data_IF_554563798968
#
_entry.id   IF_554563798968
#
_cell.length_a   1.000
_cell.length_b   1.000
_cell.length_c   1.000
_cell.angle_alpha   90.00
_cell.angle_beta   90.00
_cell.angle_gamma   90.00
#
_symmetry.space_group_name_H-M   'P 1'
#
loop_
_entity.id
_entity.type
_entity.pdbx_description
1 polymer ?
#
# COMPACT_ATOMS: atom_id res chain seq x y z
N UNK A 1 -6.87 29.47 -12.25
CA UNK A 1 -5.29 29.32 -11.71
C UNK A 1 -4.99 30.22 -11.67
N UNK A 2 -4.77 30.49 -10.10
CA UNK A 2 -3.91 32.02 -9.42
C UNK A 2 -2.43 31.34 -9.39
N UNK A 3 -1.69 32.46 -10.17
CA UNK A 3 -0.11 32.18 -10.05
C UNK A 3 0.56 32.46 -8.60
N UNK A 4 0.09 32.76 -8.22
CA UNK A 4 0.42 32.79 -6.67
C UNK A 4 1.49 31.97 -6.27
N UNK A 5 1.00 30.68 -6.30
CA UNK A 5 1.70 29.49 -5.16
C UNK A 5 3.12 29.30 -5.92
N UNK A 6 3.64 29.68 -7.06
CA UNK A 6 5.00 29.08 -7.84
C UNK A 6 6.13 30.49 -7.23
N UNK A 7 5.66 31.88 -6.79
CA UNK A 7 6.24 32.60 -5.76
C UNK A 7 6.72 31.89 -4.46
N UNK A 8 6.00 30.94 -3.89
CA UNK A 8 6.09 30.54 -2.67
C UNK A 8 7.23 28.82 -2.84
N UNK A 9 7.46 28.50 -3.83
CA UNK A 9 7.93 27.11 -4.19
C UNK A 9 6.74 25.88 -3.96
N UNK A 10 6.06 26.29 -4.30
CA UNK A 10 4.88 24.78 -3.89
C UNK A 10 4.20 24.58 -5.21
N UNK A 11 3.98 23.18 -5.87
CA UNK A 11 3.35 22.63 -6.74
C UNK A 11 1.96 22.47 -6.27
N UNK A 12 1.09 22.23 -7.25
CA UNK A 12 -0.06 21.28 -6.55
C UNK A 12 -0.66 20.82 -8.21
N UNK A 13 -0.80 19.48 -8.21
CA UNK A 13 -1.05 19.50 -9.61
C UNK A 13 -2.43 18.16 -9.39
N UNK A 14 -3.39 18.93 -9.62
CA UNK A 14 -4.91 17.64 -9.64
C UNK A 14 -4.65 17.08 -10.32
N UNK A 15 -4.60 15.96 -10.29
CA UNK A 15 -5.68 14.66 -11.00
C UNK A 15 -6.55 13.92 -11.50
N UNK A 16 -7.08 13.93 -12.54
CA UNK A 16 -8.41 13.58 -12.85
C UNK A 16 -8.53 12.93 -13.93
N UNK A 17 -8.42 11.51 -14.06
CA UNK A 17 -8.97 10.55 -14.98
C UNK A 17 -10.07 9.61 -14.50
N UNK A 18 -10.62 10.12 -16.10
CA UNK A 18 -11.77 8.91 -16.05
C UNK A 18 -11.26 7.61 -17.19
N UNK A 19 -12.12 6.60 -17.02
CA UNK A 19 -11.98 5.55 -17.81
C UNK A 19 -12.78 5.63 -19.50
N UNK A 20 -12.02 6.24 -19.87
CA UNK A 20 -12.31 5.97 -21.70
C UNK A 20 -12.36 4.74 -22.05
N UNK A 21 -13.86 4.75 -22.72
CA UNK A 21 -14.36 3.42 -22.71
C UNK A 21 -14.14 2.09 -23.86
N UNK A 22 -12.97 1.79 -23.94
CA UNK A 22 -12.07 0.90 -24.63
C UNK A 22 -11.85 -0.17 -23.83
N UNK A 23 -13.12 -1.43 -24.20
CA UNK A 23 -12.65 -2.32 -22.98
C UNK A 23 -11.87 -2.92 -23.07
N UNK A 24 -10.51 -2.87 -22.65
CA UNK A 24 -9.47 -3.83 -21.99
C UNK A 24 -8.63 -3.48 -21.00
N UNK A 25 -8.91 -4.12 -19.79
CA UNK A 25 -8.33 -3.24 -18.45
C UNK A 25 -8.99 -2.46 -17.88
N UNK A 26 -10.03 -2.68 -17.46
CA UNK A 26 -10.16 -2.77 -16.19
C UNK A 26 -10.37 -0.67 -15.81
N UNK A 27 -11.65 -0.04 -16.63
CA UNK A 27 -11.78 1.57 -15.53
C UNK A 27 -10.75 1.90 -14.67
N UNK A 28 -9.81 2.43 -15.14
CA UNK A 28 -9.15 3.38 -13.94
C UNK A 28 -9.65 4.85 -14.21
N UNK A 29 -11.02 5.42 -12.96
CA UNK A 29 -10.95 6.34 -12.33
C UNK A 29 -9.43 6.61 -11.26
N UNK A 30 -8.91 7.72 -11.68
CA UNK A 30 -7.78 8.37 -10.47
C UNK A 30 -8.19 9.63 -10.02
N UNK A 31 -8.47 10.25 -9.35
CA UNK A 31 -8.55 11.51 -8.60
C UNK A 31 -7.90 11.80 -6.93
N UNK A 32 -7.53 12.95 -7.02
CA UNK A 32 -6.55 13.68 -6.08
C UNK A 32 -5.88 14.52 -6.19
N UNK A 33 -4.87 15.05 -5.58
CA UNK A 33 -3.86 16.00 -6.00
C UNK A 33 -2.40 14.87 -5.65
N UNK A 34 -1.45 15.52 -6.69
CA UNK A 34 0.31 15.70 -5.88
C UNK A 34 0.21 17.17 -5.51
N UNK A 35 1.12 17.12 -4.16
CA UNK A 35 1.76 18.49 -3.97
C UNK A 35 3.36 18.36 -3.45
N UNK A 36 3.89 19.02 -3.49
CA UNK A 36 5.66 19.42 -3.85
C UNK A 36 5.93 20.89 -3.20
N UNK A 37 6.80 20.89 -2.63
CA UNK A 37 7.64 22.28 -2.25
C UNK A 37 8.78 22.01 -1.60
N UNK A 38 9.56 23.08 -1.07
CA UNK A 38 10.83 23.34 -0.55
C UNK A 38 10.99 21.91 0.37
N UNK A 39 9.90 21.30 0.97
CA UNK A 39 10.37 20.64 2.54
C UNK A 39 8.83 19.63 2.57
N UNK A 40 8.29 19.53 1.43
CA UNK A 40 7.23 18.70 1.92
C UNK A 40 6.85 18.08 0.33
N UNK A 41 6.65 16.80 0.57
CA UNK A 41 5.93 16.00 -0.85
C UNK A 41 4.42 15.29 -0.85
N UNK A 42 3.37 15.00 -1.27
CA UNK A 42 2.15 14.45 -0.71
C UNK A 42 1.18 14.07 -1.90
N UNK A 43 0.12 13.28 -1.48
CA UNK A 43 -1.19 12.96 -2.51
C UNK A 43 -1.88 13.61 -1.39
N UNK A 44 -3.00 14.38 -1.42
CA UNK A 44 -4.08 14.53 -0.79
C UNK A 44 -5.45 14.20 -1.58
N UNK A 45 -6.31 13.76 -0.77
CA UNK A 45 -7.50 13.41 -1.20
C UNK A 45 -7.37 12.09 -2.30
N UNK A 46 -6.40 11.28 -2.59
CA UNK A 46 -6.19 10.35 -3.69
C UNK A 46 -7.53 9.22 -3.47
N UNK A 47 -8.33 9.02 -4.54
CA UNK A 47 -9.09 7.80 -4.96
C UNK A 47 -8.56 7.30 -5.87
N UNK A 48 -8.04 5.87 -6.22
CA UNK A 48 -7.39 5.12 -7.56
C UNK A 48 -7.98 3.85 -7.33
N UNK A 49 -7.52 3.27 -8.68
CA UNK A 49 -6.98 2.03 -8.70
C UNK A 49 -5.47 1.25 -8.92
N UNK A 50 -4.81 1.12 -8.85
CA UNK A 50 -3.55 1.18 -9.10
C UNK A 50 -3.27 -0.37 -9.43
N UNK A 51 -2.58 -0.84 -10.94
CA UNK A 51 -2.27 -2.13 -11.10
C UNK A 51 -0.53 -2.74 -10.32
N UNK A 52 -0.41 -3.42 -9.51
CA UNK A 52 0.68 -3.80 -8.66
C UNK A 52 1.57 -4.11 -9.70
N UNK A 53 1.50 -4.61 -10.27
CA UNK A 53 2.17 -5.54 -12.07
C UNK A 53 3.41 -6.81 -10.95
N UNK A 54 4.67 -6.37 -10.87
CA UNK A 54 5.65 -7.55 -10.50
C UNK A 54 5.82 -6.73 -8.95
N UNK A 55 6.03 -5.51 -8.80
CA UNK A 55 6.71 -4.81 -7.96
C UNK A 55 6.39 -5.31 -6.58
N UNK A 56 5.68 -6.28 -6.19
CA UNK A 56 5.72 -6.73 -4.40
C UNK A 56 6.13 -8.18 -4.84
N UNK A 57 6.57 -8.67 -6.27
CA UNK A 57 7.32 -10.43 -6.11
C UNK A 57 7.87 -10.33 -4.71
N UNK A 58 7.52 -11.46 -4.49
CA UNK A 58 7.32 -12.77 -4.58
C UNK A 58 5.70 -12.49 -3.99
N UNK A 59 5.06 -11.66 -3.46
CA UNK A 59 3.79 -11.30 -2.93
C UNK A 59 3.05 -11.41 -4.21
N UNK A 60 1.73 -12.39 -4.69
CA UNK A 60 0.91 -11.76 -5.14
C UNK A 60 -0.48 -11.10 -5.20
N UNK A 61 0.06 -9.87 -5.07
CA UNK A 61 -0.52 -8.57 -4.97
C UNK A 61 -1.15 -8.05 -6.70
N UNK A 62 -2.11 -7.93 -6.96
CA UNK A 62 -2.29 -7.62 -8.86
C UNK A 62 -2.75 -6.25 -8.43
N UNK A 63 -3.59 -5.58 -7.14
CA UNK A 63 -3.66 -4.09 -7.42
C UNK A 63 -3.86 -3.57 -6.00
N UNK A 64 -3.38 -2.37 -5.69
CA UNK A 64 -4.11 -1.57 -4.59
C UNK A 64 -5.12 -0.79 -5.54
N UNK A 65 -6.44 -0.62 -4.44
CA UNK A 65 -7.39 0.30 -3.89
C UNK A 65 -7.17 1.51 -3.30
N UNK A 66 -7.08 2.71 -3.54
CA UNK A 66 -6.66 3.92 -2.80
C UNK A 66 -8.77 4.73 -2.56
N UNK A 67 -9.04 4.96 -1.24
CA UNK A 67 -10.40 5.25 -0.82
C UNK A 67 -9.60 6.48 -0.28
N UNK A 68 -9.69 7.90 -0.51
CA UNK A 68 -9.41 9.11 0.10
C UNK A 68 -8.31 9.27 0.98
N UNK A 69 -6.95 9.23 0.27
CA UNK A 69 -5.67 8.58 0.76
C UNK A 69 -5.34 9.61 0.51
N UNK A 70 -4.98 10.57 1.91
CA UNK A 70 -3.81 11.59 1.83
C UNK A 70 -3.05 11.50 2.73
N UNK A 71 -1.60 11.80 2.17
CA UNK A 71 -0.32 10.88 3.33
C UNK A 71 0.91 12.77 2.37
N UNK A 72 1.41 13.02 3.51
CA UNK A 72 2.27 14.38 3.53
C UNK A 72 3.36 13.40 4.61
N UNK A 73 4.98 13.86 3.70
CA UNK A 73 6.55 13.90 4.44
C UNK A 73 6.47 15.38 4.33
N UNK A 74 7.09 15.71 5.80
CA UNK A 74 7.80 16.89 5.85
C UNK A 74 9.12 16.40 5.90
N UNK A 75 9.93 17.11 5.57
CA UNK A 75 11.37 17.03 6.05
C UNK A 75 11.99 15.40 5.60
N UNK A 76 11.37 14.71 5.05
CA UNK A 76 11.82 13.13 5.10
C UNK A 76 11.03 12.54 6.17
N UNK A 77 9.51 12.92 6.54
CA UNK A 77 9.54 11.99 7.71
C UNK A 77 7.40 12.44 7.32
N UNK A 78 7.13 11.28 7.11
CA UNK A 78 5.64 10.96 7.08
C UNK A 78 5.24 12.32 8.38
N UNK A 79 4.41 13.28 8.40
CA UNK A 79 3.63 14.05 9.14
C UNK A 79 2.16 13.95 8.98
N UNK A 80 1.48 13.52 7.90
CA UNK A 80 0.11 13.19 7.77
C UNK A 80 -0.11 12.12 7.20
N UNK A 81 -1.01 11.16 7.98
CA UNK A 81 -1.32 9.91 6.33
C UNK A 81 -2.87 9.45 7.44
N UNK A 82 -3.91 9.44 5.98
CA UNK A 82 -5.52 8.87 6.24
C UNK A 82 -5.51 9.05 4.66
N UNK A 83 -6.77 7.63 5.27
CA UNK A 83 -7.91 7.64 4.30
C UNK A 83 -7.52 5.54 3.95
N UNK A 84 -8.13 5.09 3.20
CA UNK A 84 -8.49 3.65 3.12
C UNK A 84 -7.41 3.11 2.25
N UNK A 85 -6.76 2.08 2.34
CA UNK A 85 -6.11 1.33 1.46
C UNK A 85 -6.74 0.24 1.25
N UNK A 86 -6.32 -0.40 0.11
CA UNK A 86 -6.96 -1.93 0.21
C UNK A 86 -5.98 -2.41 -1.30
N UNK A 87 -5.06 -3.92 -0.84
CA UNK A 87 -4.46 -4.77 -1.28
C UNK A 87 -5.55 -5.87 -2.24
N UNK A 88 -5.56 -5.65 -3.35
CA UNK A 88 -6.38 -6.77 -4.30
C UNK A 88 -4.87 -7.85 -4.77
N UNK A 89 -5.29 -9.37 -3.83
CA UNK A 89 -4.30 -10.49 -3.74
C UNK A 89 -5.46 -10.70 -4.79
N UNK A 90 -3.91 -11.72 -5.95
CA UNK A 90 -4.52 -12.52 -6.58
C UNK A 90 -3.76 -14.18 -6.68
N UNK A 91 -5.09 -15.39 -6.30
CA UNK A 91 -4.40 -16.47 -6.06
C UNK A 91 -4.11 -16.63 -4.49
N UNK A 92 -3.33 -17.36 -4.81
CA UNK A 92 -2.58 -18.28 -3.48
C UNK A 92 -1.11 -17.97 -3.10
N UNK A 93 -0.68 -17.87 -1.84
CA UNK A 93 0.68 -18.42 -1.23
C UNK A 93 0.66 -19.58 -0.40
N UNK A 94 1.66 -20.10 -1.55
CA UNK A 94 1.72 -21.49 -1.09
C UNK A 94 0.96 -22.28 -0.47
N UNK A 95 -0.11 -22.70 -1.75
CA UNK A 95 -1.58 -23.45 -1.73
C UNK A 95 -2.59 -22.60 -0.72
N UNK A 96 -2.34 -21.34 -0.18
CA UNK A 96 -3.24 -21.06 0.69
C UNK A 96 -3.99 -20.11 -0.02
N UNK A 97 -5.39 -20.06 0.11
CA UNK A 97 -5.81 -19.01 -0.91
C UNK A 97 -6.30 -18.09 0.34
N UNK A 98 -5.93 -16.95 -0.76
CA UNK A 98 -5.82 -15.57 0.65
C UNK A 98 -6.96 -15.06 0.40
N UNK A 99 -7.71 -14.32 2.01
CA UNK A 99 -8.76 -13.85 1.01
C UNK A 99 -9.53 -12.71 0.50
N UNK A 100 -10.22 -12.44 0.07
CA UNK A 100 -11.18 -10.92 -0.98
C UNK A 100 -10.40 -9.69 -0.40
N UNK A 101 -8.06 -9.80 -0.65
CA UNK A 101 -7.85 -8.69 -0.27
C UNK A 101 -7.87 -8.45 1.11
N UNK A 102 -6.72 -7.54 1.50
CA UNK A 102 -6.25 -7.09 2.68
C UNK A 102 -6.73 -5.59 2.85
N UNK A 103 -7.09 -5.11 3.59
CA UNK A 103 -7.28 -4.12 3.64
C UNK A 103 -7.20 -2.81 4.99
N UNK A 104 -6.90 -1.77 4.96
CA UNK A 104 -6.31 -1.09 6.58
C UNK A 104 -6.40 0.81 6.33
N UNK A 105 -6.13 1.51 7.16
CA UNK A 105 -6.00 2.64 6.87
C UNK A 105 -4.72 2.92 7.59
N UNK A 106 -4.48 4.00 6.12
CA UNK A 106 -3.14 4.69 5.97
C UNK A 106 -2.80 5.87 7.33
N UNK A 107 -1.82 5.63 8.26
CA UNK A 107 -1.61 6.68 9.44
C UNK A 107 0.39 6.57 9.27
N UNK A 108 0.14 7.83 9.93
CA UNK A 108 2.28 7.66 10.37
C UNK A 108 2.68 7.15 11.33
N UNK A 109 3.95 6.34 11.17
CA UNK A 109 4.36 5.52 12.41
C UNK A 109 5.85 5.95 12.19
N UNK A 110 6.47 6.51 13.37
CA UNK A 110 7.98 6.77 13.79
C UNK A 110 8.77 7.15 12.35
N UNK A 111 8.48 8.14 11.81
CA UNK A 111 8.68 8.92 10.47
C UNK A 111 8.25 8.26 9.59
N UNK A 112 7.29 6.93 9.26
CA UNK A 112 7.15 6.30 7.98
C UNK A 112 5.58 6.62 7.74
N UNK A 113 5.21 6.91 6.40
CA UNK A 113 3.87 5.79 6.09
C UNK A 113 3.73 4.33 6.85
N UNK A 114 2.85 4.04 7.63
CA UNK A 114 2.01 2.78 7.70
C UNK A 114 0.92 2.17 6.80
N UNK A 115 1.30 1.00 6.48
CA UNK A 115 -0.43 0.56 6.23
C UNK A 115 -0.25 -0.74 6.88
N UNK A 116 -1.40 -0.42 8.06
CA UNK A 116 -1.65 -1.75 8.51
C UNK A 116 -2.74 -2.72 7.82
N UNK A 117 -2.52 -3.30 6.74
CA UNK A 117 -3.64 -4.24 6.05
C UNK A 117 -4.06 -5.66 6.75
N UNK A 118 -4.99 -6.37 6.99
CA UNK A 118 -5.99 -7.54 7.40
C UNK A 118 -6.79 -7.89 6.35
N UNK A 119 -6.87 -9.22 6.26
CA UNK A 119 -8.00 -9.64 5.81
C UNK A 119 -8.88 -9.98 6.35
N UNK A 120 -10.32 -9.72 5.97
CA UNK A 120 -12.02 -10.00 6.57
C UNK A 120 -11.96 -10.82 7.97
N UNK A 121 -11.06 -12.11 7.35
CA UNK A 121 -10.98 -13.23 8.28
C UNK A 121 -10.35 -12.80 9.60
N UNK A 122 -9.11 -12.00 9.28
CA UNK A 122 -8.13 -11.48 10.49
C UNK A 122 -6.98 -12.80 11.04
N UNK A 123 -6.73 -13.48 9.25
CA UNK A 123 -5.73 -14.54 9.58
C UNK A 123 -4.48 -14.20 8.67
N UNK A 124 -4.20 -13.77 7.55
CA UNK A 124 -3.68 -12.75 7.03
C UNK A 124 -3.80 -10.71 7.91
N UNK A 125 -2.22 -10.56 7.79
CA UNK A 125 -2.15 -9.54 7.80
C UNK A 125 -1.05 -8.68 7.35
N UNK A 126 -0.93 -7.81 6.85
CA UNK A 126 0.87 -6.69 6.15
C UNK A 126 0.87 -5.64 6.69
N UNK A 127 2.08 -5.89 7.37
CA UNK A 127 1.97 -4.10 7.73
C UNK A 127 3.08 -3.87 7.04
N UNK A 128 2.79 -2.71 6.26
CA UNK A 128 3.90 -1.88 4.93
C UNK A 128 4.20 -0.88 5.63
N UNK A 129 5.56 0.00 5.91
CA UNK A 129 6.14 0.70 6.09
C UNK A 129 6.92 1.47 5.03
N UNK A 130 6.53 2.38 4.59
CA UNK A 130 7.11 3.25 3.49
C UNK A 130 7.44 4.93 4.03
N UNK A 131 9.34 5.34 3.39
CA UNK A 131 9.89 6.41 4.00
C UNK A 131 10.20 6.96 2.58
N UNK A 132 9.87 8.52 2.61
CA UNK A 132 10.34 9.37 1.25
C UNK A 132 11.05 8.97 0.48
N UNK A 133 12.43 8.38 0.89
CA UNK A 133 13.45 7.54 0.41
C UNK A 133 12.87 6.99 -0.68
N UNK A 134 11.54 6.25 -0.37
CA UNK A 134 11.56 5.03 -0.95
C UNK A 134 11.54 3.82 -0.58
N UNK A 135 12.60 3.43 0.13
CA UNK A 135 12.40 2.29 1.23
C UNK A 135 11.65 1.98 1.89
N UNK A 136 11.48 0.61 1.54
CA UNK A 136 10.10 0.26 2.32
C UNK A 136 10.56 -0.71 3.12
N UNK A 137 9.28 -1.56 4.16
CA UNK A 137 9.37 -2.73 5.10
C UNK A 137 8.02 -3.34 5.06
N UNK A 138 7.71 -4.45 4.30
CA UNK A 138 6.92 -5.02 4.60
C UNK A 138 6.67 -6.67 5.63
N UNK A 139 5.85 -6.89 6.62
CA UNK A 139 5.98 -7.58 7.30
C UNK A 139 4.43 -8.22 7.28
N UNK A 140 4.91 -9.31 6.63
CA UNK A 140 3.16 -10.34 6.36
C UNK A 140 3.53 -11.44 8.36
N UNK A 141 2.38 -11.38 7.95
CA UNK A 141 1.81 -12.20 9.71
C UNK A 141 0.58 -13.14 8.82
N UNK A 142 0.71 -14.73 8.57
CA UNK A 142 -0.06 -15.82 8.41
C UNK A 142 -0.60 -16.35 9.90
N UNK A 143 -1.61 -16.80 10.19
CA UNK A 143 -2.14 -17.86 11.20
C UNK A 143 -2.46 -19.00 10.23
N UNK A 144 -1.70 -20.01 10.32
CA UNK A 144 -1.70 -21.15 9.87
C UNK A 144 -3.38 -21.80 10.30
N UNK A 145 -4.08 -22.05 9.78
CA UNK A 145 -5.31 -23.03 9.90
C UNK A 145 -5.17 -24.65 10.71
N UNK A 146 -4.12 -25.34 10.14
CA UNK A 146 -3.85 -26.30 10.93
C UNK A 146 -2.18 -26.95 10.50
N UNK A 147 -1.55 -27.64 11.16
CA UNK A 147 0.28 -27.95 11.00
C UNK A 147 0.91 -27.95 9.39
N UNK A 148 -0.23 -28.86 8.82
CA UNK A 148 0.27 -28.72 7.03
C UNK A 148 0.18 -27.27 6.64
N UNK A 149 -0.70 -26.60 6.60
CA UNK A 149 -0.31 -24.79 6.30
C UNK A 149 0.90 -24.27 6.98
N UNK A 150 1.24 -24.54 7.95
CA UNK A 150 2.22 -24.38 8.93
C UNK A 150 3.52 -24.70 8.44
N UNK A 151 3.33 -25.97 8.08
CA UNK A 151 5.11 -26.79 7.27
C UNK A 151 5.16 -25.76 6.01
N UNK A 152 3.84 -25.65 5.25
CA UNK A 152 4.07 -24.57 3.75
C UNK A 152 4.47 -23.51 4.11
N UNK A 153 4.38 -22.94 5.03
CA UNK A 153 4.74 -21.52 5.15
C UNK A 153 6.09 -21.31 5.49
N UNK A 154 6.38 -22.70 6.32
CA UNK A 154 7.59 -22.53 6.88
C UNK A 154 9.17 -23.12 6.05
N UNK A 155 8.68 -23.94 5.01
CA UNK A 155 9.29 -24.15 3.83
C UNK A 155 9.22 -22.65 2.86
N UNK A 156 8.39 -21.99 2.97
CA UNK A 156 8.21 -20.77 2.33
C UNK A 156 8.60 -19.18 2.71
N UNK A 157 9.60 -19.48 3.85
CA UNK A 157 10.72 -18.83 3.87
C UNK A 157 9.64 -17.98 5.00
N UNK A 158 8.32 -18.25 6.05
CA UNK A 158 8.03 -17.96 6.89
C UNK A 158 8.35 -18.56 8.39
N UNK A 159 9.04 -17.69 9.22
CA UNK A 159 9.09 -17.81 10.76
C UNK A 159 8.21 -17.94 11.67
N UNK A 160 8.01 -19.04 12.54
CA UNK A 160 6.93 -18.93 13.76
C UNK A 160 7.70 -17.82 14.50
N UNK A 161 6.21 -16.99 15.40
CA UNK A 161 6.18 -16.20 16.22
C UNK A 161 4.54 -16.31 17.18
N UNK A 162 4.11 -15.84 18.04
CA UNK A 162 3.69 -15.51 18.56
C UNK A 162 2.40 -15.07 18.14
N UNK A 163 2.52 -14.51 17.14
CA UNK A 163 1.33 -13.80 16.12
C UNK A 163 0.94 -14.96 15.22
N UNK A 164 1.46 -15.43 14.88
CA UNK A 164 1.31 -16.57 13.91
C UNK A 164 3.12 -16.58 12.73
N UNK A 165 3.13 -17.05 11.88
CA UNK A 165 4.13 -17.63 11.08
C UNK A 165 4.38 -15.90 10.32
N UNK A 166 5.58 -15.53 10.18
CA UNK A 166 5.75 -13.62 9.96
C UNK A 166 6.88 -14.34 8.89
N UNK A 167 6.67 -13.37 7.66
CA UNK A 167 8.04 -13.03 6.64
C UNK A 167 8.24 -11.77 6.48
N UNK A 168 9.06 -11.23 6.56
CA UNK A 168 9.62 -9.67 6.44
C UNK A 168 10.44 -9.42 4.92
N UNK A 169 10.09 -8.36 4.07
CA UNK A 169 10.73 -8.10 2.86
C UNK A 169 10.89 -6.30 3.00
N UNK A 170 11.96 -6.48 3.04
CA UNK A 170 12.77 -4.85 3.35
C UNK A 170 13.40 -4.78 1.40
N UNK A 171 13.04 -3.54 0.86
CA UNK A 171 13.78 -3.03 -0.42
C UNK A 171 13.26 -1.18 -0.30
N UNK A 172 13.86 -1.38 -1.63
CA UNK A 172 14.01 0.27 -2.07
C UNK A 172 13.03 0.39 -3.78
N UNK A 173 12.27 1.38 -3.92
CA UNK A 173 11.94 1.75 -5.47
C UNK A 173 12.80 2.74 -5.75
#
# INVERSE_FOLDING_TARGET
LSPWPLAVGRARIDVAGQATGDSSAASRTVRGAISASRHAVGIDDMTASLPAGNVFAPLPVTGLELDDVSVRYRDGNCDKAEGRVRAVLGGDIAGIALGQGLSGNARCDAGALLLPLASQAGTERVDLRLWQSGRFVAQLTVRASDPTAAQKLELGGFRPTSKGHMLTIDGNF
#
